data_IF_331636439090
#
_entry.id   IF_331636439090
#
_cell.length_a   1.000
_cell.length_b   1.000
_cell.length_c   1.000
_cell.angle_alpha   90.00
_cell.angle_beta   90.00
_cell.angle_gamma   90.00
#
_symmetry.space_group_name_H-M   'P 1'
#
loop_
_entity.id
_entity.type
_entity.pdbx_description
1 polymer ?
#
# COMPACT_ATOMS: atom_id res chain seq x y z
N UNK A 1 -11.00 27.67 49.50
CA UNK A 1 -11.98 27.06 49.11
C UNK A 1 -11.42 27.06 47.24
N UNK A 2 -11.42 25.60 46.81
CA UNK A 2 -10.65 25.55 45.32
C UNK A 2 -11.66 24.63 44.91
N UNK A 3 -12.31 25.39 44.06
CA UNK A 3 -13.18 24.57 43.08
C UNK A 3 -12.16 23.55 42.22
N UNK A 4 -12.12 22.74 42.35
CA UNK A 4 -11.37 21.51 41.10
C UNK A 4 -12.79 21.36 40.01
N UNK A 5 -12.41 22.29 39.02
CA UNK A 5 -13.36 22.13 37.55
C UNK A 5 -13.42 20.27 36.96
N UNK A 6 -14.34 19.90 37.50
CA UNK A 6 -14.26 18.26 36.70
C UNK A 6 -14.60 18.75 35.13
N UNK A 7 -13.33 18.03 34.52
CA UNK A 7 -13.03 17.97 33.12
C UNK A 7 -14.12 16.51 32.69
N UNK A 8 -15.14 17.06 32.08
CA UNK A 8 -16.04 16.47 31.67
C UNK A 8 -15.27 15.61 30.37
N UNK A 9 -14.66 14.47 30.47
CA UNK A 9 -14.14 13.83 28.95
C UNK A 9 -15.04 13.84 27.95
N UNK A 10 -15.48 14.35 27.18
CA UNK A 10 -16.01 14.57 25.56
C UNK A 10 -15.63 13.02 25.43
N UNK A 11 -16.58 11.81 24.76
CA UNK A 11 -16.60 10.97 24.41
C UNK A 11 -16.20 11.23 22.89
N UNK A 12 -14.90 10.51 22.61
CA UNK A 12 -14.40 10.36 21.52
C UNK A 12 -15.24 9.87 20.31
N UNK A 13 -15.52 9.83 18.92
CA UNK A 13 -16.26 9.67 17.84
C UNK A 13 -16.18 7.81 18.45
N UNK A 14 -16.92 7.28 18.12
CA UNK A 14 -16.72 5.95 18.29
C UNK A 14 -16.59 5.47 17.16
N UNK A 15 -15.57 4.43 17.04
CA UNK A 15 -15.14 3.57 15.65
C UNK A 15 -16.55 3.65 14.83
N UNK A 16 -16.83 4.49 13.89
CA UNK A 16 -17.64 3.89 12.88
C UNK A 16 -17.02 2.80 11.98
N UNK A 17 -18.93 1.42 12.19
CA UNK A 17 -18.70 0.49 12.01
C UNK A 17 -18.42 0.10 10.43
N UNK A 18 -17.11 -0.34 9.52
CA UNK A 18 -17.02 -0.73 8.24
C UNK A 18 -16.76 0.63 7.32
N UNK A 19 -16.09 1.27 7.35
CA UNK A 19 -15.42 1.80 5.83
C UNK A 19 -15.22 0.60 5.28
N UNK A 20 -15.73 0.05 4.03
CA UNK A 20 -14.78 -1.19 3.07
C UNK A 20 -13.95 -0.49 2.14
N UNK A 21 -13.03 -0.37 3.18
CA UNK A 21 -11.15 0.57 3.10
C UNK A 21 -10.46 -0.46 2.36
N UNK A 22 -10.75 -1.36 2.18
CA UNK A 22 -9.79 -3.08 1.72
C UNK A 22 -9.72 -3.02 0.41
N UNK A 23 -9.03 -2.83 -0.21
CA UNK A 23 -8.88 -3.36 -1.50
C UNK A 23 -7.21 -4.38 -1.90
N UNK A 24 -7.31 -4.27 -3.41
CA UNK A 24 -6.07 -5.75 -3.96
C UNK A 24 -5.39 -4.24 -4.72
N UNK A 25 -4.02 -4.34 -4.80
CA UNK A 25 -2.98 -4.14 -5.24
C UNK A 25 -2.87 -5.32 -6.37
N UNK A 26 -3.14 -5.32 -7.39
CA UNK A 26 -3.83 -6.65 -7.88
C UNK A 26 -2.35 -7.05 -9.03
N UNK A 27 -1.50 -7.98 -8.56
CA UNK A 27 -0.17 -8.85 -9.30
C UNK A 27 -0.36 -10.00 -9.64
N UNK A 28 -1.53 -10.72 -9.88
CA UNK A 28 -2.28 -12.07 -9.43
C UNK A 28 -2.28 -12.49 -10.89
N UNK A 29 -2.12 -11.84 -12.15
CA UNK A 29 -2.32 -12.06 -13.33
C UNK A 29 -3.95 -13.10 -13.22
N UNK A 30 -3.64 -14.22 -14.25
CA UNK A 30 -5.10 -14.82 -14.45
C UNK A 30 -5.82 -15.24 -13.08
N UNK A 31 -4.95 -15.46 -12.05
CA UNK A 31 -5.42 -15.96 -10.96
C UNK A 31 -6.65 -15.53 -10.65
N UNK A 32 -7.81 -16.30 -9.99
CA UNK A 32 -9.14 -16.53 -9.84
C UNK A 32 -9.46 -15.21 -8.42
N UNK A 33 -9.29 -13.77 -9.01
CA UNK A 33 -9.36 -12.94 -8.06
C UNK A 33 -10.71 -12.66 -7.27
N UNK A 34 -11.76 -13.80 -7.53
CA UNK A 34 -12.79 -13.70 -6.55
C UNK A 34 -12.86 -14.16 -5.69
N UNK A 35 -11.66 -14.99 -5.35
CA UNK A 35 -11.14 -15.85 -3.98
C UNK A 35 -11.28 -14.55 -2.74
N UNK A 36 -10.57 -13.32 -3.41
CA UNK A 36 -10.83 -12.44 -2.63
C UNK A 36 -12.02 -11.10 -2.23
N UNK A 37 -13.17 -11.88 -2.86
CA UNK A 37 -14.24 -11.10 -2.26
C UNK A 37 -15.24 -11.36 -1.15
N UNK A 38 -15.22 -10.45 -0.19
CA UNK A 38 -15.61 -10.09 1.05
C UNK A 38 -16.42 -9.04 0.63
N UNK A 39 -17.56 -8.47 2.08
CA UNK A 39 -17.92 -7.35 2.23
C UNK A 39 -16.88 -6.05 2.96
N UNK A 40 -15.40 -6.21 2.96
CA UNK A 40 -14.55 -5.61 3.01
C UNK A 40 -13.85 -5.14 2.11
N UNK A 41 -13.63 -5.74 1.40
CA UNK A 41 -12.68 -5.87 -0.31
C UNK A 41 -13.53 -5.25 -0.82
N UNK A 42 -13.27 -3.92 -1.60
CA UNK A 42 -14.28 -3.57 -2.31
C UNK A 42 -13.71 -2.56 -3.72
N UNK A 43 -12.44 -2.77 -3.43
CA UNK A 43 -11.67 -1.69 -5.22
C UNK A 43 -10.18 -3.02 -5.58
N UNK A 44 -9.73 -2.45 -6.48
CA UNK A 44 -8.45 -3.09 -6.79
C UNK A 44 -7.88 -2.14 -7.81
N UNK A 45 -6.49 -2.10 -8.06
CA UNK A 45 -5.76 -1.42 -9.13
C UNK A 45 -4.89 -2.45 -9.34
N UNK A 46 -4.03 -2.42 -10.81
CA UNK A 46 -3.23 -3.26 -11.54
C UNK A 46 -1.77 -2.38 -11.95
N UNK A 47 -1.61 -1.18 -11.43
CA UNK A 47 -0.99 -0.26 -11.87
C UNK A 47 -0.91 0.21 -13.23
N UNK A 48 -2.08 -0.13 -13.38
CA UNK A 48 -2.51 -0.18 -15.16
C UNK A 48 -3.43 0.97 -15.04
N UNK A 49 -3.80 1.35 -16.97
CA UNK A 49 -4.85 2.03 -17.24
C UNK A 49 -6.09 1.69 -17.31
N UNK A 50 -6.22 0.41 -17.29
CA UNK A 50 -7.03 -0.81 -18.38
C UNK A 50 -7.73 -1.83 -17.23
N UNK A 51 -8.75 -1.89 -16.99
CA UNK A 51 -9.31 -3.20 -16.12
C UNK A 51 -9.22 -4.38 -17.42
N UNK A 52 -8.33 -5.24 -16.81
CA UNK A 52 -7.96 -6.72 -17.78
C UNK A 52 -8.46 -7.98 -16.90
N UNK A 53 -8.89 -7.58 -15.61
CA UNK A 53 -8.96 -8.73 -14.59
C UNK A 53 -10.90 -8.82 -14.88
N UNK A 54 -10.97 -10.30 -15.14
CA UNK A 54 -12.39 -10.90 -15.17
C UNK A 54 -13.03 -11.82 -14.22
N UNK A 55 -14.36 -12.02 -14.33
CA UNK A 55 -14.97 -12.64 -13.36
C UNK A 55 -15.68 -11.82 -11.67
N UNK A 56 -14.62 -11.03 -11.29
CA UNK A 56 -15.22 -10.15 -10.03
C UNK A 56 -16.55 -9.41 -10.80
N UNK A 57 -17.60 -9.68 -9.50
CA UNK A 57 -18.81 -9.19 -9.19
C UNK A 57 -18.54 -7.89 -8.17
N UNK A 58 -18.42 -7.57 -7.68
CA UNK A 58 -18.11 -6.36 -6.17
C UNK A 58 -17.09 -5.68 -6.03
N UNK A 59 -15.83 -5.83 -6.73
CA UNK A 59 -14.30 -5.35 -6.93
C UNK A 59 -14.74 -3.92 -7.94
N UNK A 60 -14.45 -3.08 -7.60
CA UNK A 60 -14.47 -1.40 -8.67
C UNK A 60 -13.00 -1.26 -8.94
N UNK A 61 -12.56 -1.36 -10.11
CA UNK A 61 -11.18 -1.03 -10.87
C UNK A 61 -11.05 0.27 -10.00
N UNK A 62 -9.78 0.90 -9.71
CA UNK A 62 -9.19 1.99 -10.08
C UNK A 62 -8.11 1.97 -11.27
N UNK A 63 -8.37 2.74 -11.94
CA UNK A 63 -7.48 3.09 -13.33
C UNK A 63 -5.97 4.20 -12.77
N UNK A 64 -4.74 3.52 -12.97
CA UNK A 64 -3.31 4.70 -12.83
C UNK A 64 -3.09 5.10 -13.83
N UNK A 65 -2.56 6.18 -13.51
CA UNK A 65 -1.63 7.19 -14.59
C UNK A 65 -0.01 6.86 -13.59
N UNK A 66 0.41 5.61 -14.17
CA UNK A 66 1.89 5.03 -13.82
C UNK A 66 2.62 6.22 -13.55
N UNK A 67 2.69 6.99 -14.94
CA UNK A 67 3.77 7.74 -15.54
C UNK A 67 4.26 7.92 -16.99
N UNK A 68 5.16 8.43 -17.16
CA UNK A 68 5.03 8.68 -18.90
C UNK A 68 5.03 7.66 -19.97
N UNK A 69 5.66 6.47 -19.11
CA UNK A 69 5.40 5.26 -20.16
C UNK A 69 4.42 4.64 -20.30
N UNK A 70 3.29 4.74 -19.55
CA UNK A 70 1.81 4.42 -19.82
C UNK A 70 0.54 5.56 -20.25
N UNK A 71 1.22 6.68 -20.83
CA UNK A 71 0.79 7.59 -21.52
C UNK A 71 -0.51 7.43 -22.44
N UNK A 72 0.33 6.48 -23.30
CA UNK A 72 -0.72 6.58 -24.25
C UNK A 72 -1.71 5.09 -23.93
N UNK A 73 -1.54 4.13 -23.33
CA UNK A 73 -2.53 3.08 -22.99
C UNK A 73 -3.00 4.44 -22.09
N UNK A 74 -2.83 4.67 -20.91
CA UNK A 74 -3.71 5.66 -20.17
C UNK A 74 -4.86 6.26 -20.84
N UNK A 75 -4.28 7.57 -21.93
CA UNK A 75 -5.17 7.81 -22.78
C UNK A 75 -6.69 7.46 -23.65
N UNK A 76 -6.02 6.21 -23.96
CA UNK A 76 -7.10 5.33 -24.39
C UNK A 76 -8.37 4.49 -23.53
N UNK A 77 -7.70 4.05 -22.32
CA UNK A 77 -8.49 3.57 -21.09
C UNK A 77 -9.25 4.53 -20.26
N UNK A 78 -8.91 5.54 -20.30
CA UNK A 78 -9.34 7.01 -19.75
C UNK A 78 -9.58 8.23 -20.15
N UNK A 79 -10.90 7.91 -20.68
CA UNK A 79 -11.06 9.34 -21.55
C UNK A 79 -12.75 9.44 -21.12
N UNK A 80 -13.45 10.45 -21.46
CA UNK A 80 -14.69 10.80 -21.21
C UNK A 80 -15.46 9.33 -21.56
N UNK A 81 -15.79 9.01 -22.58
CA UNK A 81 -16.00 7.79 -22.99
C UNK A 81 -16.37 6.34 -22.01
N UNK A 82 -14.79 6.14 -22.03
CA UNK A 82 -14.98 5.23 -21.03
C UNK A 82 -14.96 5.19 -19.30
N UNK A 83 -14.65 6.70 -19.28
CA UNK A 83 -14.97 6.88 -17.37
C UNK A 83 -16.62 6.94 -17.49
N UNK A 84 -17.40 7.18 -18.50
CA UNK A 84 -18.98 7.33 -18.02
C UNK A 84 -19.73 5.47 -18.31
N UNK A 85 -18.89 4.94 -19.38
CA UNK A 85 -19.00 3.36 -19.85
C UNK A 85 -18.72 2.33 -18.56
N UNK A 86 -17.70 2.90 -17.82
CA UNK A 86 -17.22 1.77 -17.31
C UNK A 86 -17.46 2.47 -15.66
N UNK A 87 -17.91 3.49 -15.58
CA UNK A 87 -18.22 4.42 -14.03
C UNK A 87 -17.13 4.47 -13.28
N UNK A 88 -15.80 5.09 -14.09
CA UNK A 88 -15.35 5.40 -13.30
C UNK A 88 -15.09 6.42 -12.23
N UNK A 89 -15.10 5.98 -11.32
CA UNK A 89 -14.78 7.41 -10.40
C UNK A 89 -13.72 8.21 -9.53
N UNK A 90 -12.69 6.96 -9.51
CA UNK A 90 -11.59 7.51 -9.24
C UNK A 90 -9.97 6.97 -10.01
N UNK A 91 -9.37 7.38 -9.33
CA UNK A 91 -7.88 7.39 -10.79
C UNK A 91 -6.91 8.04 -9.81
N UNK A 92 -5.70 7.30 -9.74
CA UNK A 92 -4.26 6.86 -8.80
C UNK A 92 -3.68 8.02 -9.94
N UNK A 93 -2.94 8.87 -9.48
CA UNK A 93 -1.36 9.59 -10.13
C UNK A 93 -0.63 8.90 -10.14
N UNK A 94 0.86 9.31 -10.33
CA UNK A 94 1.85 8.80 -10.82
C UNK A 94 2.68 8.11 -9.16
N UNK A 95 3.36 6.76 -10.13
CA UNK A 95 3.59 5.62 -9.24
C UNK A 95 5.14 6.18 -9.22
N UNK A 96 5.28 6.88 -7.89
CA UNK A 96 6.52 6.90 -7.21
C UNK A 96 7.43 7.81 -7.95
N UNK A 97 7.08 9.00 -8.19
CA UNK A 97 7.86 9.56 -9.20
C UNK A 97 9.49 10.60 -8.98
N UNK A 98 9.09 10.25 -7.24
CA UNK A 98 10.61 10.65 -7.04
C UNK A 98 11.85 9.38 -7.08
N UNK A 99 11.38 8.06 -7.48
CA UNK A 99 11.85 7.36 -7.32
C UNK A 99 12.88 6.82 -8.78
N UNK A 100 14.28 6.67 -8.74
CA UNK A 100 14.38 6.62 -10.30
C UNK A 100 14.10 5.06 -11.16
N UNK A 101 14.02 4.67 -9.96
CA UNK A 101 13.50 2.91 -10.72
C UNK A 101 11.97 2.48 -10.81
N UNK A 102 11.30 4.35 -11.02
CA UNK A 102 9.89 3.64 -11.17
C UNK A 102 9.50 5.04 -11.99
N UNK A 103 8.39 6.18 -11.59
CA UNK A 103 7.78 6.96 -12.71
C UNK A 103 8.88 7.68 -13.29
N UNK A 104 10.26 8.54 -12.07
CA UNK A 104 11.17 9.15 -12.48
C UNK A 104 10.78 10.52 -12.90
N UNK A 105 10.47 11.13 -12.28
CA UNK A 105 9.84 12.49 -12.33
C UNK A 105 10.32 13.54 -11.54
N UNK A 106 11.19 14.97 -11.63
CA UNK A 106 10.35 16.39 -10.98
C UNK A 106 9.58 16.60 -10.56
N UNK A 107 9.21 16.71 -9.65
CA UNK A 107 7.87 17.80 -9.28
C UNK A 107 7.31 18.98 -10.39
N UNK A 108 8.63 19.49 -11.19
CA UNK A 108 7.74 20.64 -12.49
C UNK A 108 7.20 19.51 -13.69
N UNK A 109 8.44 18.02 -13.81
CA UNK A 109 7.84 17.56 -14.75
C UNK A 109 6.48 16.92 -14.71
N UNK A 110 6.14 16.17 -13.56
CA UNK A 110 4.61 15.76 -12.57
C UNK A 110 3.77 16.75 -13.41
N UNK A 111 4.10 18.10 -12.90
CA UNK A 111 2.80 18.82 -13.17
C UNK A 111 2.91 18.94 -14.50
N UNK A 112 3.20 19.03 -15.74
CA UNK A 112 2.52 18.92 -17.24
C UNK A 112 2.57 17.31 -16.99
N UNK A 113 2.45 16.44 -16.46
CA UNK A 113 1.76 15.56 -16.58
C UNK A 113 0.76 15.37 -16.18
N UNK A 114 0.52 15.66 -15.12
CA UNK A 114 -0.84 16.18 -14.17
C UNK A 114 -1.88 16.75 -15.23
N UNK A 115 -1.31 18.08 -15.50
CA UNK A 115 -2.26 18.75 -16.24
C UNK A 115 -2.82 18.46 -17.75
N UNK A 116 -1.64 17.69 -18.33
CA UNK A 116 -2.06 16.92 -19.72
C UNK A 116 -3.51 15.55 -19.41
N UNK A 117 -2.88 14.89 -18.50
CA UNK A 117 -3.97 13.79 -18.05
C UNK A 117 -4.61 13.12 -17.04
N UNK A 118 -4.22 14.30 -15.62
CA UNK A 118 -4.97 13.44 -15.18
C UNK A 118 -6.20 14.75 -14.38
N UNK A 119 -5.77 16.34 -14.45
CA UNK A 119 -6.61 17.54 -14.27
C UNK A 119 -7.88 17.51 -15.06
N UNK A 120 -7.87 17.15 -16.46
CA UNK A 120 -9.09 17.18 -17.11
C UNK A 120 -10.27 16.32 -16.73
N UNK A 121 -9.81 14.62 -15.82
CA UNK A 121 -10.76 14.21 -15.81
C UNK A 121 -11.54 14.97 -14.49
N UNK A 122 -11.40 15.89 -13.85
CA UNK A 122 -12.47 16.57 -13.04
C UNK A 122 -13.51 16.87 -13.68
N UNK A 123 -13.67 16.91 -14.91
CA UNK A 123 -14.98 17.59 -15.76
C UNK A 123 -15.85 16.52 -15.86
N UNK A 124 -15.64 15.14 -15.76
CA UNK A 124 -16.00 14.12 -15.40
C UNK A 124 -16.03 13.36 -13.95
N UNK A 125 -16.65 14.31 -13.43
CA UNK A 125 -16.43 13.63 -11.82
C UNK A 125 -15.49 12.95 -11.00
N UNK A 126 -14.52 12.73 -11.95
CA UNK A 126 -13.39 12.06 -11.12
C UNK A 126 -12.63 12.20 -10.56
N UNK A 127 -12.96 11.05 -8.71
CA UNK A 127 -11.95 12.25 -7.84
C UNK A 127 -10.55 12.08 -8.16
N UNK A 128 -9.54 12.46 -8.09
CA UNK A 128 -8.09 12.14 -8.31
C UNK A 128 -6.80 12.01 -7.20
N UNK A 129 -6.17 11.12 -7.24
CA UNK A 129 -4.96 10.83 -6.17
C UNK A 129 -4.18 11.51 -6.47
N UNK A 130 -3.11 11.73 -5.69
CA UNK A 130 -1.63 12.66 -5.81
C UNK A 130 -1.18 11.58 -6.59
N UNK A 131 0.11 11.86 -6.88
CA UNK A 131 1.43 10.69 -6.87
C UNK A 131 1.47 9.67 -5.82
N UNK A 132 1.49 8.60 -5.67
CA UNK A 132 1.78 7.78 -4.90
C UNK A 132 2.95 7.70 -4.47
N UNK A 133 3.35 8.43 -3.69
CA UNK A 133 4.59 8.41 -2.75
C UNK A 133 5.53 7.63 -2.05
N UNK A 134 6.37 7.21 -2.13
CA UNK A 134 7.06 6.17 -1.21
C UNK A 134 7.43 7.25 -0.01
N UNK A 135 7.67 5.84 1.18
CA UNK A 135 8.08 6.47 2.75
C UNK A 135 9.83 6.96 2.40
N UNK A 136 10.25 7.55 1.76
CA UNK A 136 11.51 7.98 1.79
C UNK A 136 11.52 9.45 2.60
N UNK A 137 12.46 9.58 3.10
CA UNK A 137 13.01 10.59 3.34
C UNK A 137 12.38 12.22 2.64
N UNK A 138 12.96 12.21 1.42
CA UNK A 138 12.49 12.99 0.56
C UNK A 138 11.03 13.11 -0.15
N UNK A 139 10.21 12.17 -0.17
CA UNK A 139 9.11 12.17 -0.65
C UNK A 139 8.15 13.04 -0.25
N UNK A 140 8.03 13.21 1.02
CA UNK A 140 6.96 14.25 1.89
C UNK A 140 7.52 16.02 0.89
N UNK A 141 8.80 15.93 1.15
CA UNK A 141 9.19 17.73 0.48
C UNK A 141 9.11 17.84 -0.97
N UNK A 142 8.85 16.56 -1.93
CA UNK A 142 8.70 16.44 -3.13
C UNK A 142 7.23 16.54 -3.47
N UNK A 143 6.69 15.83 -2.88
CA UNK A 143 5.21 16.10 -2.78
C UNK A 143 4.49 17.62 -2.48
N UNK A 144 4.81 18.54 -1.20
CA UNK A 144 4.78 19.89 -1.39
C UNK A 144 5.84 20.73 -2.71
N UNK A 145 6.92 20.13 -3.05
CA UNK A 145 6.98 21.32 -3.98
C UNK A 145 6.27 20.95 -5.49
N UNK A 146 5.72 19.71 -5.72
CA UNK A 146 4.65 19.39 -6.91
C UNK A 146 3.58 20.19 -7.11
N UNK A 147 2.78 20.63 -5.31
CA UNK A 147 1.59 21.29 -5.14
C UNK A 147 2.26 22.38 -4.97
N UNK A 148 3.15 22.78 -4.65
CA UNK A 148 3.64 24.54 -5.47
C UNK A 148 3.69 24.88 -6.34
N UNK A 149 4.42 23.83 -7.52
CA UNK A 149 4.69 23.73 -8.94
C UNK A 149 3.81 24.13 -9.82
N UNK A 150 2.04 23.32 -9.21
CA UNK A 150 1.09 23.60 -9.58
C UNK A 150 -0.05 24.77 -9.88
N UNK A 151 0.59 25.94 -8.30
CA UNK A 151 0.27 27.02 -8.59
C UNK A 151 -0.33 28.08 -9.42
N UNK A 152 0.89 27.81 -10.57
CA UNK A 152 0.59 28.90 -12.07
C UNK A 152 -0.38 28.45 -12.51
N UNK A 153 -0.77 26.99 -12.93
CA UNK A 153 -1.80 26.07 -13.17
C UNK A 153 -3.35 26.32 -12.49
N UNK A 154 -3.41 26.85 -11.79
CA UNK A 154 -4.84 26.74 -10.92
C UNK A 154 -4.71 25.47 -10.27
N UNK A 155 -3.63 24.76 -9.72
CA UNK A 155 -3.83 23.69 -8.90
C UNK A 155 -3.65 22.40 -9.68
N UNK A 156 -3.06 21.59 -8.86
CA UNK A 156 -3.18 19.91 -9.60
C UNK A 156 -3.65 19.32 -8.35
N UNK A 157 -5.67 19.63 -8.84
CA UNK A 157 -6.22 19.33 -7.88
C UNK A 157 -7.02 18.12 -6.87
N UNK A 158 -6.11 17.49 -6.70
CA UNK A 158 -5.92 15.81 -5.98
C UNK A 158 -6.80 15.68 -5.10
N UNK A 159 -7.84 15.01 -4.96
CA UNK A 159 -9.22 14.56 -3.68
C UNK A 159 -8.29 14.03 -2.69
N UNK A 160 -7.35 13.23 -2.68
CA UNK A 160 -7.20 11.94 -1.62
C UNK A 160 -5.22 12.09 -2.31
N UNK A 161 -4.66 12.06 -1.21
CA UNK A 161 -3.57 11.38 -0.99
C UNK A 161 -3.19 9.95 -1.42
N UNK A 162 -2.16 9.61 -2.32
CA UNK A 162 -2.00 8.11 -2.47
C UNK A 162 -0.53 8.37 -1.81
N UNK A 163 -0.39 6.92 -1.18
CA UNK A 163 0.72 7.07 -0.18
C UNK A 163 1.00 5.50 -0.24
N UNK A 164 2.53 4.58 -0.09
CA UNK A 164 2.70 3.78 0.04
C UNK A 164 3.60 3.67 1.45
N UNK A 165 3.83 2.62 2.13
CA UNK A 165 4.95 1.91 3.18
C UNK A 165 5.15 0.48 2.91
N UNK A 166 6.16 0.84 3.13
CA UNK A 166 7.58 -0.91 3.57
C UNK A 166 8.45 -0.85 4.38
N UNK A 167 7.99 -1.41 5.34
CA UNK A 167 9.25 -1.50 6.84
C UNK A 167 8.69 -2.25 7.63
N UNK A 168 9.30 -2.77 8.65
CA UNK A 168 8.88 -4.27 9.45
C UNK A 168 8.60 -3.83 10.95
N UNK A 169 7.92 -2.07 11.12
CA UNK A 169 7.95 -1.60 12.42
C UNK A 169 6.48 -0.79 12.42
N UNK A 170 5.42 -1.43 13.17
CA UNK A 170 3.78 -0.61 12.78
C UNK A 170 3.99 0.49 13.52
N UNK A 171 5.04 0.44 15.08
CA UNK A 171 4.59 1.81 15.14
C UNK A 171 5.47 3.11 14.17
N UNK A 172 6.72 2.62 13.74
CA UNK A 172 6.74 3.57 12.96
C UNK A 172 6.29 3.71 10.95
N UNK A 173 5.15 2.69 11.14
CA UNK A 173 4.04 2.91 10.39
C UNK A 173 2.87 3.84 9.84
N UNK A 174 2.38 3.86 11.82
CA UNK A 174 1.37 4.71 12.18
C UNK A 174 1.97 6.11 12.40
N UNK A 175 3.24 6.28 12.75
CA UNK A 175 3.82 7.60 12.87
C UNK A 175 4.01 8.98 11.13
N UNK A 176 4.17 7.74 10.31
CA UNK A 176 4.56 7.92 9.16
C UNK A 176 3.07 8.26 8.78
N UNK A 177 2.06 7.59 8.86
CA UNK A 177 0.58 7.91 8.39
C UNK A 177 0.03 9.50 9.20
N UNK A 178 0.44 9.62 10.19
CA UNK A 178 0.04 10.55 11.29
C UNK A 178 0.63 11.75 11.10
N UNK A 179 1.55 11.83 10.34
CA UNK A 179 3.21 12.95 9.92
C UNK A 179 2.54 13.48 8.65
N UNK A 180 2.35 12.39 7.47
CA UNK A 180 1.86 12.93 6.33
C UNK A 180 0.30 13.04 6.33
N UNK A 181 -0.79 12.39 7.39
CA UNK A 181 -2.41 13.24 7.49
C UNK A 181 -2.35 14.55 8.08
N UNK A 182 -0.88 14.73 9.25
CA UNK A 182 -0.80 16.62 9.30
C UNK A 182 -0.15 17.42 8.68
N UNK A 183 0.48 16.85 7.70
CA UNK A 183 0.78 17.67 6.78
C UNK A 183 0.15 18.04 5.55
N UNK A 184 -0.80 17.13 5.15
CA UNK A 184 -2.08 17.60 4.11
C UNK A 184 -3.64 17.37 4.96
N UNK A 185 -4.09 17.67 5.97
CA UNK A 185 -5.20 17.99 7.02
C UNK A 185 -6.54 18.03 6.28
N UNK A 186 -6.23 18.14 5.02
CA UNK A 186 -7.58 18.25 4.31
C UNK A 186 -7.60 17.13 2.96
N UNK A 187 -7.06 16.09 3.57
CA UNK A 187 -6.75 15.39 2.23
C UNK A 187 -7.41 13.62 2.80
N UNK A 188 -8.16 12.95 2.60
CA UNK A 188 -8.38 11.80 3.25
C UNK A 188 -7.03 10.66 2.24
N UNK A 189 -6.31 9.81 3.04
CA UNK A 189 -5.29 9.17 2.64
C UNK A 189 -5.83 7.47 1.91
N UNK A 190 -5.24 7.29 1.14
CA UNK A 190 -5.30 5.70 0.28
C UNK A 190 -3.90 5.51 0.52
N UNK A 191 -3.68 4.40 0.92
CA UNK A 191 -2.31 3.73 1.64
C UNK A 191 -2.89 2.65 0.00
N UNK A 192 -2.28 3.18 -1.22
CA UNK A 192 -2.57 2.02 -2.13
C UNK A 192 -1.41 0.60 -2.23
N UNK A 193 -0.07 1.24 -1.51
CA UNK A 193 0.49 -0.23 -1.41
C UNK A 193 1.00 -0.28 -0.07
N UNK A 194 1.13 -1.49 0.78
CA UNK A 194 1.78 -1.59 2.37
C UNK A 194 2.47 -3.06 2.39
N UNK A 195 3.53 -3.21 3.02
CA UNK A 195 3.91 -4.54 3.54
C UNK A 195 4.92 -4.62 4.38
N UNK A 196 4.67 -5.52 4.79
CA UNK A 196 6.19 -5.82 5.91
C UNK A 196 7.08 -6.47 5.55
N UNK A 197 7.96 -5.36 5.21
CA UNK A 197 9.04 -5.49 4.00
C UNK A 197 10.88 -4.40 4.24
N UNK A 198 11.71 -5.01 4.13
CA UNK A 198 12.61 -4.04 4.58
C UNK A 198 13.64 -3.98 3.20
N UNK A 199 13.60 -2.69 2.51
CA UNK A 199 14.47 -2.46 1.30
C UNK A 199 15.79 -2.35 1.59
N UNK A 200 16.46 -2.23 3.09
CA UNK A 200 17.93 -2.22 3.31
C UNK A 200 18.73 -3.76 3.02
N UNK A 201 19.47 -3.34 2.26
CA UNK A 201 20.33 -4.89 1.68
C UNK A 201 21.32 -4.93 3.48
N UNK A 202 21.24 -6.15 3.60
CA UNK A 202 21.68 -6.74 4.81
C UNK A 202 20.89 -6.87 6.25
N UNK A 203 19.56 -6.29 5.95
CA UNK A 203 19.29 -5.89 7.00
C UNK A 203 18.25 -7.35 7.37
N UNK A 204 17.57 -6.99 8.79
CA UNK A 204 16.22 -8.09 8.90
C UNK A 204 15.36 -7.81 8.31
N UNK A 205 15.20 -9.22 7.33
CA UNK A 205 13.24 -9.25 7.22
C UNK A 205 11.86 -9.74 8.06
N UNK A 206 11.21 -9.18 8.01
CA UNK A 206 9.96 -10.07 8.65
C UNK A 206 9.92 -11.26 7.85
N UNK A 207 9.93 -12.12 9.36
CA UNK A 207 9.39 -13.36 9.34
C UNK A 207 8.04 -13.73 8.99
N UNK A 208 7.42 -14.58 8.62
CA UNK A 208 5.83 -15.19 8.66
C UNK A 208 5.33 -14.65 9.79
N UNK A 209 5.76 -14.74 10.73
CA UNK A 209 5.33 -14.60 12.06
C UNK A 209 4.95 -13.29 12.02
N UNK A 210 5.70 -12.35 11.66
CA UNK A 210 6.44 -11.08 12.12
C UNK A 210 5.06 -9.92 10.88
N UNK A 211 4.82 -10.65 9.79
CA UNK A 211 4.07 -10.49 8.64
C UNK A 211 2.72 -9.86 9.33
N UNK A 212 2.06 -11.86 9.91
CA UNK A 212 0.78 -11.69 9.88
C UNK A 212 0.25 -10.78 11.17
N UNK A 213 1.63 -10.91 12.32
CA UNK A 213 1.27 -9.44 13.34
C UNK A 213 1.40 -8.45 12.90
N UNK A 214 2.09 -7.68 12.22
CA UNK A 214 2.13 -6.52 11.73
C UNK A 214 0.89 -6.28 10.54
N UNK A 215 0.57 -6.98 10.15
CA UNK A 215 -0.90 -6.94 8.66
C UNK A 215 -1.53 -7.08 9.96
N UNK A 216 -2.06 -7.82 10.85
CA UNK A 216 -3.19 -7.35 11.78
C UNK A 216 -3.19 -6.27 13.03
N UNK A 217 -1.80 -5.90 13.17
CA UNK A 217 -1.74 -4.56 13.83
C UNK A 217 -2.19 -3.54 13.16
N UNK A 218 -1.96 -3.25 11.98
CA UNK A 218 -1.55 -2.25 10.98
C UNK A 218 -3.35 -1.88 10.43
N UNK A 219 -3.99 -2.97 10.18
CA UNK A 219 -5.39 -3.14 9.73
C UNK A 219 -6.25 -2.97 10.60
N UNK A 220 -6.26 -3.19 11.85
CA UNK A 220 -6.82 -2.68 13.22
C UNK A 220 -6.72 -1.35 13.80
N UNK A 221 -5.60 -0.83 13.05
CA UNK A 221 -5.14 1.05 13.03
C UNK A 221 -5.62 1.14 12.06
N UNK A 222 -5.68 0.95 11.20
CA UNK A 222 -6.28 1.74 9.28
C UNK A 222 -7.95 1.83 9.87
N UNK A 223 -8.36 0.92 10.51
CA UNK A 223 -10.33 0.66 10.42
C UNK A 223 -10.25 1.78 11.50
N UNK A 224 -9.94 2.22 12.31
CA UNK A 224 -9.91 3.32 13.12
C UNK A 224 -9.83 4.32 13.21
N UNK A 225 -8.84 4.92 11.70
CA UNK A 225 -9.13 6.35 11.12
C UNK A 225 -9.77 6.89 10.42
N UNK A 226 -10.54 7.66 10.85
CA UNK A 226 -11.29 8.27 9.96
C UNK A 226 -10.87 9.08 8.65
N UNK A 227 -9.66 9.50 8.63
CA UNK A 227 -9.12 9.72 7.33
C UNK A 227 -8.01 9.24 6.70
N UNK A 228 -8.28 7.86 7.14
CA UNK A 228 -8.06 6.46 5.92
C UNK A 228 -9.25 6.06 5.69
N UNK A 229 -9.27 6.58 3.85
CA UNK A 229 -10.14 5.95 2.75
C UNK A 229 -10.15 4.65 2.16
N UNK A 230 -8.89 4.29 2.35
CA UNK A 230 -8.77 3.00 1.72
C UNK A 230 -6.86 2.45 1.62
N UNK A 231 -6.65 1.24 1.71
CA UNK A 231 -6.18 0.85 1.90
C UNK A 231 -5.85 -0.47 1.13
N UNK A 232 -4.49 -0.93 0.88
CA UNK A 232 -4.13 -2.33 -0.19
C UNK A 232 -2.91 -2.59 0.08
N UNK A 233 -2.86 -3.94 1.06
CA UNK A 233 -1.41 -4.89 0.89
C UNK A 233 -0.73 -5.33 -0.42
N UNK A 234 0.62 -4.61 -0.20
CA UNK A 234 1.10 -5.46 -1.34
C UNK A 234 1.63 -7.05 -1.08
N UNK A 235 0.83 -7.92 -2.22
CA UNK A 235 1.11 -9.33 -1.98
C UNK A 235 0.24 -9.80 -2.32
N UNK A 236 -1.17 -9.41 -3.02
CA UNK A 236 -1.99 -9.69 -3.97
C UNK A 236 -1.22 -10.64 -5.51
N UNK A 237 -0.61 -11.38 -5.77
CA UNK A 237 0.33 -12.06 -7.14
C UNK A 237 1.04 -13.36 -6.35
N UNK A 238 1.33 -14.26 -6.69
CA UNK A 238 2.21 -15.59 -6.61
C UNK A 238 3.51 -15.37 -6.12
N UNK A 239 4.22 -14.93 -6.68
CA UNK A 239 5.62 -14.32 -6.46
C UNK A 239 5.62 -13.03 -6.65
N UNK A 240 5.56 -12.11 -5.61
CA UNK A 240 5.63 -11.15 -4.90
C UNK A 240 6.63 -10.41 -5.27
N UNK A 241 7.46 -9.29 -5.73
CA UNK A 241 9.29 -8.73 -6.11
C UNK A 241 9.14 -7.75 -4.69
N UNK A 242 8.82 -8.46 -3.61
CA UNK A 242 9.40 -8.70 -1.96
C UNK A 242 9.14 -9.91 -1.51
N UNK A 243 9.73 -9.67 -0.30
CA UNK A 243 9.63 -11.01 0.66
C UNK A 243 8.39 -11.83 0.15
N UNK A 244 8.48 -13.22 0.07
CA UNK A 244 6.91 -13.73 0.09
C UNK A 244 6.40 -14.00 0.78
N UNK A 245 6.79 -14.23 2.33
CA UNK A 245 6.20 -13.99 3.48
C UNK A 245 4.99 -13.26 3.12
N UNK A 246 4.81 -12.00 2.59
CA UNK A 246 3.73 -11.13 2.25
C UNK A 246 2.96 -11.33 1.24
N UNK A 247 2.76 -12.76 0.56
CA UNK A 247 2.26 -13.38 -0.57
C UNK A 247 0.98 -13.81 0.06
N UNK A 248 -0.07 -13.07 -0.60
CA UNK A 248 -1.56 -13.40 0.12
C UNK A 248 -2.37 -14.54 -1.23
N UNK A 249 -1.23 -15.38 -1.96
CA UNK A 249 -2.01 -16.62 -2.63
C UNK A 249 -0.26 -17.39 -2.65
N UNK A 250 -0.39 -18.71 -2.86
CA UNK A 250 0.44 -19.70 -3.09
C UNK A 250 0.62 -19.63 -4.85
N UNK A 251 1.56 -20.58 -4.95
CA UNK A 251 2.24 -20.34 -6.41
C UNK A 251 1.19 -21.07 -7.21
N UNK A 252 0.32 -21.48 -6.83
CA UNK A 252 -0.78 -22.23 -7.70
C UNK A 252 -1.95 -21.39 -8.55
N UNK A 253 -1.87 -19.77 -6.99
CA UNK A 253 -2.71 -18.93 -7.47
C UNK A 253 -3.75 -18.94 -6.65
N UNK A 254 -4.08 -20.03 -5.20
CA UNK A 254 -4.88 -20.29 -4.77
C UNK A 254 -4.36 -19.34 -3.26
N UNK A 255 -5.44 -18.67 -2.34
CA UNK A 255 -5.69 -17.69 -1.48
C UNK A 255 -5.17 -18.82 -0.28
N UNK A 256 -4.30 -17.75 0.31
CA UNK A 256 -3.33 -18.50 1.51
C UNK A 256 -4.07 -18.22 2.91
N UNK A 257 -3.18 -18.86 3.94
CA UNK A 257 -3.56 -18.13 5.25
C UNK A 257 -3.41 -16.60 5.49
N UNK A 258 -2.42 -16.07 4.62
CA UNK A 258 -2.49 -14.43 5.10
C UNK A 258 -3.29 -13.63 4.13
N UNK A 259 -3.59 -14.19 2.94
CA UNK A 259 -4.34 -13.69 2.41
C UNK A 259 -5.95 -13.99 2.82
N UNK A 260 -6.75 -14.98 3.65
CA UNK A 260 -7.81 -15.23 4.25
C UNK A 260 -7.46 -14.28 5.81
N UNK A 261 -6.86 -14.32 6.05
CA UNK A 261 -6.75 -12.89 7.26
C UNK A 261 -6.96 -11.51 6.62
N UNK A 262 -6.17 -11.05 5.52
CA UNK A 262 -6.40 -9.89 5.19
C UNK A 262 -7.88 -9.57 4.60
N UNK A 263 -8.62 -10.73 4.39
CA UNK A 263 -10.20 -10.14 4.09
C UNK A 263 -10.99 -10.46 4.96
N UNK A 264 -10.30 -10.76 6.39
CA UNK A 264 -11.51 -11.38 7.37
C UNK A 264 -11.83 -12.33 7.52
N UNK A 265 -11.61 -13.58 6.31
CA UNK A 265 -12.27 -15.09 6.45
C UNK A 265 -11.52 -15.63 7.74
N UNK A 266 -10.56 -15.20 8.34
CA UNK A 266 -9.94 -16.25 9.57
C UNK A 266 -9.89 -14.98 10.39
N UNK A 267 -10.67 -15.10 11.82
CA UNK A 267 -9.82 -14.77 12.97
C UNK A 267 -8.52 -14.48 13.29
N UNK A 268 -8.19 -13.09 13.06
CA UNK A 268 -6.52 -13.82 13.31
C UNK A 268 -5.78 -14.43 14.80
N UNK A 269 -4.77 -15.49 14.36
CA UNK A 269 -4.44 -16.22 15.43
C UNK A 269 -3.92 -15.34 16.67
N UNK A 270 -4.98 -15.32 17.78
CA UNK A 270 -5.13 -14.63 18.69
C UNK A 270 -3.22 -15.02 19.89
N UNK A 271 -2.48 -14.41 19.95
CA UNK A 271 -1.13 -14.41 19.78
C UNK A 271 -1.26 -15.25 21.47
N UNK A 272 -0.27 -16.03 21.43
CA UNK A 272 0.05 -16.60 22.76
C UNK A 272 0.78 -15.76 23.53
N UNK A 273 0.07 -15.08 24.56
CA UNK A 273 0.56 -14.14 25.43
C UNK A 273 1.88 -14.84 25.58
N UNK A 274 2.77 -13.33 25.34
CA UNK A 274 4.50 -13.29 25.40
C UNK A 274 4.67 -13.38 26.95
N UNK A 275 5.49 -14.32 27.04
CA UNK A 275 5.65 -14.66 28.92
C UNK A 275 6.15 -13.52 29.59
N UNK A 276 5.86 -12.72 30.66
CA UNK A 276 6.08 -12.11 31.37
C UNK A 276 7.47 -12.32 32.02
N UNK A 277 8.71 -11.59 31.54
CA UNK A 277 9.94 -12.05 32.03
C UNK A 277 9.97 -11.26 33.21
N UNK A 278 9.72 -12.67 34.62
CA UNK A 278 10.18 -12.32 35.72
C UNK A 278 11.40 -13.36 35.60
N UNK A 279 12.48 -12.78 35.98
CA UNK A 279 13.75 -13.32 36.61
C UNK A 279 14.19 -14.58 37.46
N UNK A 280 14.59 -15.74 37.81
CA UNK A 280 15.17 -16.51 38.71
C UNK A 280 15.29 -17.68 37.95
N UNK A 281 16.16 -18.25 37.99
CA UNK A 281 16.83 -19.90 38.30
C UNK A 281 16.90 -20.96 37.24
N UNK A 282 18.71 -21.44 37.37
CA UNK A 282 18.83 -22.51 37.01
C UNK A 282 18.80 -23.23 35.46
N UNK A 283 20.20 -23.68 35.69
CA UNK A 283 21.03 -24.32 34.37
C UNK A 283 20.32 -25.47 33.90
N UNK A 284 20.34 -26.61 32.88
CA UNK A 284 20.67 -27.56 32.72
C UNK A 284 21.09 -27.48 30.98
N UNK A 285 22.33 -28.20 31.13
CA UNK A 285 23.26 -28.82 29.59
C UNK A 285 22.42 -29.58 29.11
N UNK A 286 21.96 -29.99 27.45
CA UNK A 286 22.09 -31.30 26.60
C UNK A 286 22.66 -30.77 25.44
N UNK A 287 23.56 -31.64 24.92
CA UNK A 287 24.08 -31.88 23.96
C UNK A 287 23.44 -32.86 22.50
N UNK A 288 23.47 -31.93 21.24
CA UNK A 288 23.56 -33.15 20.15
C UNK A 288 23.03 -32.71 19.18
N UNK A 289 22.62 -31.92 17.80
CA UNK A 289 24.24 -32.78 16.59
C UNK A 289 23.25 -32.32 15.52
N UNK A 290 23.68 -32.17 14.66
CA UNK A 290 23.83 -31.23 12.90
C UNK A 290 22.95 -32.89 12.16
N UNK A 291 21.81 -32.17 11.83
CA UNK A 291 21.79 -32.85 9.76
C UNK A 291 21.49 -32.05 8.60
N UNK A 292 22.44 -31.81 7.74
CA UNK A 292 21.57 -31.46 6.49
C UNK A 292 21.09 -31.82 5.35
N UNK A 293 20.24 -31.19 4.98
CA UNK A 293 19.92 -31.76 3.83
C UNK A 293 19.19 -30.76 2.70
N UNK A 294 19.62 -30.39 1.37
CA UNK A 294 19.62 -29.88 0.35
C UNK A 294 18.90 -30.85 -0.64
N UNK A 295 17.80 -30.42 -1.60
CA UNK A 295 18.24 -29.81 -2.69
C UNK A 295 17.41 -28.99 -3.66
N UNK A 296 18.38 -28.09 -4.60
CA UNK A 296 17.71 -27.74 -5.82
C UNK A 296 16.20 -26.79 -6.42
N UNK A 297 16.56 -25.94 -6.47
CA UNK A 297 15.72 -24.76 -7.90
C UNK A 297 16.15 -24.96 -8.73
N UNK A 298 15.21 -24.91 -10.07
CA UNK A 298 15.38 -24.26 -11.43
C UNK A 298 14.67 -23.51 -11.37
N UNK A 299 14.62 -21.88 -11.70
CA UNK A 299 14.01 -20.95 -12.32
C UNK A 299 14.87 -19.88 -13.30
N UNK A 300 14.63 -20.01 -14.51
CA UNK A 300 15.08 -19.08 -15.90
C UNK A 300 13.67 -18.63 -16.22
N UNK A 301 13.33 -17.35 -15.51
CA UNK A 301 12.88 -16.35 -17.03
C UNK A 301 12.29 -15.27 -15.89
N UNK A 302 13.01 -14.21 -15.44
CA UNK A 302 12.58 -12.64 -15.74
C UNK A 302 13.88 -12.18 -14.96
N UNK A 303 14.66 -11.97 -16.34
CA UNK A 303 16.11 -11.42 -16.07
C UNK A 303 15.43 -10.45 -17.22
N UNK A 304 15.54 -9.09 -16.44
CA UNK A 304 15.68 -7.43 -16.70
C UNK A 304 16.05 -6.35 -15.79
N UNK A 305 17.01 -6.02 -15.76
CA UNK A 305 17.79 -4.99 -15.30
C UNK A 305 17.89 -4.49 -13.69
N UNK A 306 18.76 -5.38 -12.78
CA UNK A 306 19.51 -4.77 -11.67
C UNK A 306 20.65 -5.03 -12.29
N UNK A 307 21.07 -4.62 -12.53
CA UNK A 307 22.72 -3.77 -12.18
C UNK A 307 22.98 -2.45 -12.26
N UNK A 308 23.34 -1.95 -11.47
CA UNK A 308 23.21 -0.25 -11.26
C UNK A 308 24.01 -0.17 -9.98
N UNK A 309 25.49 -0.60 -9.79
CA UNK A 309 26.25 -0.08 -9.49
C UNK A 309 26.58 0.40 -8.20
N UNK A 310 26.92 0.21 -7.05
CA UNK A 310 27.34 0.82 -5.52
C UNK A 310 27.96 1.69 -5.44
N UNK A 311 27.94 3.02 -4.99
CA UNK A 311 29.09 3.94 -5.24
C UNK A 311 29.09 4.08 -3.98
N UNK A 312 29.78 4.33 -3.22
CA UNK A 312 30.31 4.26 -1.84
C UNK A 312 30.60 5.58 -1.70
N UNK A 313 30.44 6.80 -1.19
CA UNK A 313 30.96 8.27 -0.61
C UNK A 313 31.27 8.41 0.97
N UNK A 314 32.16 8.43 1.51
CA UNK A 314 32.86 9.14 2.49
C UNK A 314 32.41 10.74 3.05
#
# INVERSE_FOLDING_TARGET
MVLRGRQIAIPGPSPNPALNKTGLAWGGGDSDITQYESPKVTWYYTWGPNDWVQGKNNLKYVPMFWGPKNAGTFSTYVNESTIVANGIKHVLGMNEPEQVGQSNLTAAEAVQWWQKYMEPLRQHNVSLGSPAMSAATRSKQWLIDFAAACEPYGGCNYDFLALHWYGINATKFMTYMEDMHTTFPDKPIWLTEFACHNFQEGEPQCTYADTTAFMKTTQEWLDQQDWVHRYAWFGAMKEPVINNVNALMDASGTINDLGKQYIGEMAAPVNPAQPINTSSGNIIKINGGYLSGTPATAATLLMGMLSGTALTFT
#
